data_IF_523284459291
#
_entry.id   IF_523284459291
#
_cell.length_a   1.000
_cell.length_b   1.000
_cell.length_c   1.000
_cell.angle_alpha   90.00
_cell.angle_beta   90.00
_cell.angle_gamma   90.00
#
_symmetry.space_group_name_H-M   'P 1'
#
loop_
_entity.id
_entity.type
_entity.pdbx_description
1 polymer ?
#
# COMPACT_ATOMS: atom_id res chain seq x y z
N UNK A 1 -60.67 12.93 -58.36
CA UNK A 1 -59.13 11.86 -57.82
C UNK A 1 -58.31 13.09 -56.95
N UNK A 2 -58.13 12.25 -55.73
CA UNK A 2 -57.32 13.46 -55.13
C UNK A 2 -56.42 12.22 -54.18
N UNK A 3 -54.74 12.32 -54.57
CA UNK A 3 -53.82 11.91 -54.60
C UNK A 3 -52.97 12.53 -52.88
N UNK A 4 -53.18 11.73 -51.85
CA UNK A 4 -52.60 11.54 -50.28
C UNK A 4 -51.53 11.27 -50.90
N UNK A 5 -50.36 12.30 -50.92
CA UNK A 5 -48.72 11.50 -50.26
C UNK A 5 -48.43 11.46 -48.30
N UNK A 6 -48.60 9.97 -48.63
CA UNK A 6 -47.46 9.81 -46.89
C UNK A 6 -46.09 10.52 -47.40
N UNK A 7 -45.87 11.43 -46.38
CA UNK A 7 -44.61 11.56 -46.02
C UNK A 7 -44.12 10.38 -44.92
N UNK A 8 -43.38 9.87 -44.73
CA UNK A 8 -42.51 9.27 -43.87
C UNK A 8 -41.17 9.82 -42.87
N UNK A 9 -41.61 10.26 -41.73
CA UNK A 9 -40.51 10.28 -41.06
C UNK A 9 -39.48 9.89 -40.91
N UNK A 10 -38.45 10.06 -41.12
CA UNK A 10 -36.82 8.92 -40.78
C UNK A 10 -36.45 9.43 -39.87
N UNK A 11 -36.78 8.87 -38.77
CA UNK A 11 -36.32 8.57 -37.44
C UNK A 11 -34.46 8.03 -37.51
N UNK A 12 -33.94 9.20 -37.80
CA UNK A 12 -31.96 9.37 -37.19
C UNK A 12 -31.82 8.71 -36.07
N UNK A 13 -31.80 7.38 -35.76
CA UNK A 13 -31.34 6.77 -34.50
C UNK A 13 -29.69 7.18 -34.71
N UNK A 14 -29.24 8.24 -33.31
CA UNK A 14 -28.37 8.45 -33.16
C UNK A 14 -27.43 7.58 -32.05
N UNK A 15 -27.04 6.79 -32.76
CA UNK A 15 -25.99 5.58 -31.94
C UNK A 15 -24.87 6.29 -30.66
N UNK A 16 -25.12 6.77 -29.90
CA UNK A 16 -24.37 7.28 -28.47
C UNK A 16 -23.28 6.34 -28.55
N UNK A 17 -22.20 5.95 -29.18
CA UNK A 17 -20.90 5.25 -28.41
C UNK A 17 -20.74 5.33 -27.54
N UNK A 18 -20.49 4.50 -26.55
CA UNK A 18 -19.96 4.89 -25.64
C UNK A 18 -18.43 4.92 -25.42
N UNK A 19 -17.76 6.08 -24.96
CA UNK A 19 -16.48 6.93 -25.25
C UNK A 19 -15.78 5.49 -24.51
N UNK A 20 -14.64 5.64 -25.48
CA UNK A 20 -13.42 4.33 -24.59
C UNK A 20 -12.59 5.38 -23.76
N UNK A 21 -12.81 4.36 -22.46
CA UNK A 21 -11.81 4.67 -21.50
C UNK A 21 -10.51 5.47 -22.34
N UNK A 22 -10.32 6.61 -22.03
CA UNK A 22 -8.65 7.10 -21.69
C UNK A 22 -7.61 6.32 -21.13
N UNK A 23 -6.82 5.68 -21.68
CA UNK A 23 -5.50 5.45 -20.87
C UNK A 23 -4.41 6.55 -20.86
N UNK A 24 -4.74 6.56 -19.58
CA UNK A 24 -3.03 7.60 -18.81
C UNK A 24 -2.00 6.58 -18.52
N UNK A 25 -0.91 7.08 -19.44
CA UNK A 25 0.58 6.01 -19.19
C UNK A 25 1.20 6.84 -17.67
N UNK A 26 1.52 5.88 -16.95
CA UNK A 26 2.18 6.63 -15.32
C UNK A 26 3.34 6.10 -15.63
N UNK A 27 4.60 6.79 -15.56
CA UNK A 27 6.04 6.29 -16.07
C UNK A 27 6.27 6.15 -14.71
N UNK A 28 7.75 5.57 -14.29
CA UNK A 28 8.63 5.09 -13.40
C UNK A 28 10.22 5.78 -13.67
N UNK A 29 9.71 7.41 -13.15
CA UNK A 29 10.69 8.40 -12.96
C UNK A 29 11.16 9.26 -11.51
N UNK A 30 11.36 7.97 -10.35
CA UNK A 30 11.57 8.56 -8.98
C UNK A 30 12.75 9.64 -9.25
N UNK A 31 12.88 10.69 -8.19
CA UNK A 31 13.44 11.64 -8.08
C UNK A 31 14.90 11.36 -7.50
N UNK A 32 16.43 11.28 -8.63
CA UNK A 32 17.05 10.86 -8.35
C UNK A 32 18.19 11.53 -7.05
N UNK A 33 18.70 11.29 -6.15
CA UNK A 33 19.58 11.15 -5.27
C UNK A 33 18.88 11.90 -3.81
N UNK A 34 17.67 12.76 -4.58
CA UNK A 34 17.00 13.42 -3.68
C UNK A 34 16.55 12.53 -2.22
N UNK A 35 16.64 13.05 -0.80
CA UNK A 35 15.91 12.30 0.40
C UNK A 35 14.51 12.95 0.37
N UNK A 36 13.64 11.89 0.83
CA UNK A 36 11.91 11.54 0.75
C UNK A 36 12.21 11.00 2.04
N UNK A 37 11.17 12.06 3.02
CA UNK A 37 10.22 11.80 4.04
C UNK A 37 9.26 10.48 3.49
N UNK A 38 9.32 9.55 4.23
CA UNK A 38 8.18 8.61 4.41
C UNK A 38 7.72 7.83 5.49
N UNK A 39 6.26 8.62 5.64
CA UNK A 39 5.71 8.33 6.72
C UNK A 39 4.63 7.40 7.02
N UNK A 40 3.99 6.79 8.48
CA UNK A 40 3.15 5.78 7.43
C UNK A 40 2.48 5.85 9.38
N UNK A 41 1.37 6.28 9.27
CA UNK A 41 0.09 6.05 10.66
C UNK A 41 -0.48 5.10 10.40
N UNK A 42 -0.76 4.23 11.84
CA UNK A 42 -1.89 3.42 11.24
C UNK A 42 -2.83 4.06 12.66
N UNK A 43 -3.74 4.31 12.52
CA UNK A 43 -5.14 4.11 13.68
C UNK A 43 -5.87 3.07 13.58
N UNK A 44 -5.95 2.70 15.47
CA UNK A 44 -6.72 1.47 15.19
C UNK A 44 -7.37 1.52 17.05
N UNK A 45 -8.48 0.63 17.35
CA UNK A 45 -8.71 1.09 18.75
C UNK A 45 -7.70 0.31 19.41
N UNK A 46 -7.24 0.48 20.72
CA UNK A 46 -6.58 -0.11 21.83
C UNK A 46 -7.09 0.21 22.59
N UNK A 47 -7.68 -0.96 23.35
CA UNK A 47 -8.23 -0.88 25.07
C UNK A 47 -9.69 -0.12 24.62
N UNK A 48 -10.01 -0.05 23.99
CA UNK A 48 -11.72 1.32 24.01
C UNK A 48 -11.16 2.53 23.54
N UNK A 49 -10.08 2.85 23.12
CA UNK A 49 -9.19 4.28 22.49
C UNK A 49 -9.17 4.24 21.23
N UNK A 50 -8.78 4.95 20.43
CA UNK A 50 -8.52 4.96 19.04
C UNK A 50 -7.11 5.55 19.28
N UNK A 51 -6.11 5.02 18.84
CA UNK A 51 -4.79 4.96 19.02
C UNK A 51 -3.78 4.81 17.65
N UNK A 52 -2.70 5.95 17.84
CA UNK A 52 -2.14 5.61 16.30
C UNK A 52 -0.58 5.47 16.47
N UNK A 53 -0.02 4.67 16.10
CA UNK A 53 1.36 4.55 15.77
C UNK A 53 1.67 5.12 14.27
N UNK A 54 3.22 5.77 14.77
CA UNK A 54 4.09 5.94 13.38
C UNK A 54 4.97 5.58 13.49
N UNK A 55 5.40 5.28 11.91
CA UNK A 55 6.77 4.85 11.70
C UNK A 55 7.26 5.93 10.53
N UNK A 56 8.31 6.79 10.74
CA UNK A 56 9.19 7.57 9.78
C UNK A 56 10.38 6.96 9.14
N UNK A 57 10.67 7.40 7.45
CA UNK A 57 11.81 6.58 7.18
C UNK A 57 12.01 7.72 6.22
N UNK A 58 13.41 7.46 6.18
CA UNK A 58 14.09 8.09 4.92
C UNK A 58 13.90 7.14 3.22
N UNK A 59 13.91 7.43 2.33
CA UNK A 59 13.79 7.19 1.38
C UNK A 59 15.22 7.66 0.20
N UNK A 60 15.42 6.93 -0.66
CA UNK A 60 16.25 7.61 -1.31
C UNK A 60 16.15 6.56 -3.02
N UNK A 61 16.10 7.32 -4.12
CA UNK A 61 16.21 6.50 -5.33
C UNK A 61 17.43 6.95 -5.87
N UNK A 62 18.65 5.57 -6.17
CA UNK A 62 19.49 5.84 -7.32
C UNK A 62 19.33 5.02 -8.72
N UNK A 63 19.92 5.71 -9.11
CA UNK A 63 19.84 4.63 -10.61
C UNK A 63 20.93 3.55 -10.78
N UNK A 64 20.43 2.50 -11.20
CA UNK A 64 21.31 1.76 -11.76
C UNK A 64 21.43 1.15 -12.44
N UNK A 65 22.41 0.19 -12.81
CA UNK A 65 22.49 -0.28 -14.73
C UNK A 65 21.24 -0.99 -15.14
N UNK A 66 20.68 -1.91 -14.83
CA UNK A 66 19.34 -2.44 -14.95
C UNK A 66 18.36 -1.75 -14.35
N UNK A 67 18.19 -0.83 -13.59
CA UNK A 67 17.11 0.06 -13.22
C UNK A 67 17.57 1.05 -12.08
N UNK A 68 16.93 0.45 -11.16
CA UNK A 68 16.92 1.66 -9.46
C UNK A 68 17.04 1.11 -8.96
N UNK A 69 17.88 1.52 -7.33
CA UNK A 69 17.67 1.13 -6.50
C UNK A 69 17.26 2.13 -5.19
N UNK A 70 16.63 1.67 -4.25
CA UNK A 70 15.51 1.95 -2.98
C UNK A 70 16.46 1.76 -1.41
N UNK A 71 17.10 3.22 -1.57
CA UNK A 71 17.54 2.96 0.29
C UNK A 71 16.30 3.23 0.90
N UNK A 72 16.26 2.36 2.26
CA UNK A 72 15.30 3.10 2.70
C UNK A 72 15.87 2.78 4.54
N UNK A 73 15.43 3.85 5.18
CA UNK A 73 15.34 3.44 6.31
C UNK A 73 14.62 4.15 7.70
N UNK A 74 14.54 3.33 8.56
CA UNK A 74 13.56 3.60 9.69
C UNK A 74 14.40 4.44 10.56
N UNK A 75 13.65 5.64 10.70
CA UNK A 75 14.68 6.71 11.62
C UNK A 75 14.18 6.99 12.33
N UNK A 76 12.75 6.75 13.17
CA UNK A 76 12.46 7.30 14.68
C UNK A 76 10.61 6.14 14.31
N UNK A 77 10.20 6.24 15.87
CA UNK A 77 8.45 5.34 16.15
C UNK A 77 8.15 6.59 16.88
N UNK A 78 6.84 6.35 16.65
CA UNK A 78 5.49 7.35 17.67
C UNK A 78 4.25 6.59 18.07
N UNK A 79 4.35 6.99 19.07
CA UNK A 79 2.52 6.20 19.39
C UNK A 79 2.35 6.75 20.65
N UNK A 80 0.84 7.10 20.44
CA UNK A 80 -0.10 7.40 21.23
C UNK A 80 -1.16 6.54 22.33
N UNK A 81 -0.71 5.30 22.51
CA UNK A 81 -1.29 4.25 22.48
C UNK A 81 -0.89 4.33 24.13
N UNK A 82 -1.94 3.48 24.92
CA UNK A 82 -1.40 2.69 26.28
C UNK A 82 -0.08 2.23 26.04
N UNK A 83 0.90 2.03 27.28
CA UNK A 83 1.95 2.24 27.45
C UNK A 83 2.25 0.95 26.89
N UNK A 84 1.52 -0.22 27.26
CA UNK A 84 1.82 -1.53 26.81
C UNK A 84 1.75 -1.91 25.54
N UNK A 85 0.82 -1.41 25.12
CA UNK A 85 0.64 -1.37 23.17
C UNK A 85 1.98 -0.73 22.74
N UNK A 86 2.11 0.56 23.26
CA UNK A 86 3.24 1.29 22.39
C UNK A 86 4.41 0.78 22.56
N UNK A 87 4.92 0.14 23.89
CA UNK A 87 6.00 -0.65 24.13
C UNK A 87 6.14 -1.96 23.06
N UNK A 88 5.60 -2.48 22.95
CA UNK A 88 5.49 -3.47 21.84
C UNK A 88 5.49 -3.25 20.51
N UNK A 89 5.02 -2.24 20.22
CA UNK A 89 5.44 -1.42 18.85
C UNK A 89 6.68 -1.38 19.00
N UNK A 90 6.76 -0.33 19.58
CA UNK A 90 8.35 -0.23 20.02
C UNK A 90 9.46 -0.85 19.66
N UNK A 91 9.14 -2.48 20.72
CA UNK A 91 10.66 -3.21 20.69
C UNK A 91 10.31 -4.29 19.28
N UNK A 92 8.99 -4.10 18.71
CA UNK A 92 9.41 -4.78 17.70
C UNK A 92 10.01 -4.10 16.30
N UNK A 93 10.15 -3.03 16.37
CA UNK A 93 10.87 -1.80 14.82
C UNK A 93 12.40 -1.97 15.49
N UNK A 94 12.65 -1.08 16.71
CA UNK A 94 13.67 -0.94 17.17
C UNK A 94 14.90 -1.41 16.48
N UNK A 95 15.23 -3.03 16.99
CA UNK A 95 16.05 -3.67 16.07
C UNK A 95 16.25 -3.07 14.59
N UNK A 96 15.70 -2.14 13.71
CA UNK A 96 15.50 -2.00 12.44
C UNK A 96 15.63 -0.57 12.26
N UNK A 97 15.82 0.19 13.59
CA UNK A 97 16.16 1.25 13.42
C UNK A 97 17.22 2.06 13.27
N UNK A 98 17.97 2.66 12.12
CA UNK A 98 19.17 3.35 11.69
C UNK A 98 19.19 1.76 10.24
N UNK A 99 18.69 0.80 10.32
CA UNK A 99 19.33 -0.44 9.57
C UNK A 99 18.38 0.25 7.91
N UNK A 100 20.03 0.30 7.49
CA UNK A 100 19.93 0.64 5.43
C UNK A 100 18.99 -1.00 4.86
N UNK A 101 18.18 -0.82 3.94
CA UNK A 101 17.62 -1.79 3.59
C UNK A 101 17.61 -1.48 2.21
N UNK A 102 18.82 -2.11 1.08
CA UNK A 102 19.00 -2.16 -0.51
C UNK A 102 17.99 -2.31 -1.25
N UNK A 103 16.77 -1.94 -1.32
CA UNK A 103 16.14 -2.92 -2.37
C UNK A 103 16.77 -2.45 -4.51
N UNK A 104 16.67 -3.67 -4.68
CA UNK A 104 17.20 -3.74 -6.40
C UNK A 104 15.63 -3.52 -6.62
N UNK A 105 15.65 -2.51 -7.93
CA UNK A 105 14.21 -2.45 -8.52
C UNK A 105 14.77 -2.03 -10.26
N UNK A 106 13.65 -2.81 -10.95
CA UNK A 106 13.92 -3.19 -12.48
C UNK A 106 13.60 -1.54 -12.77
N UNK A 107 13.83 -1.92 -14.64
CA UNK A 107 13.43 -0.53 -15.00
C UNK A 107 11.76 0.34 -14.89
N UNK A 108 10.57 -0.73 -14.67
CA UNK A 108 9.32 -0.37 -14.69
C UNK A 108 9.33 0.02 -12.95
N UNK A 109 10.25 -0.23 -12.08
CA UNK A 109 10.13 -0.01 -10.23
C UNK A 109 9.63 -1.12 -9.57
N UNK A 110 9.44 -2.58 -10.04
CA UNK A 110 9.14 -3.48 -9.19
C UNK A 110 10.75 -4.07 -8.23
N UNK A 111 10.24 -3.82 -7.25
CA UNK A 111 11.36 -4.45 -6.51
C UNK A 111 11.56 -6.38 -6.86
N UNK A 112 12.72 -6.76 -6.89
CA UNK A 112 13.08 -7.83 -7.68
C UNK A 112 14.05 -8.65 -6.99
N UNK A 113 15.14 -7.65 -5.75
CA UNK A 113 15.92 -8.14 -4.87
C UNK A 113 15.99 -7.26 -3.26
N UNK A 114 16.66 -7.50 -2.79
CA UNK A 114 17.49 -6.90 -1.48
C UNK A 114 18.81 -7.21 -1.23
N UNK A 115 19.53 -6.23 -0.78
CA UNK A 115 21.14 -6.42 -0.68
C UNK A 115 20.75 -6.64 1.00
N UNK A 116 22.05 -6.93 1.30
CA UNK A 116 22.44 -7.66 2.89
C UNK A 116 21.14 -8.34 3.71
N UNK A 117 20.35 -9.27 3.08
CA UNK A 117 19.60 -9.46 3.52
C UNK A 117 19.20 -10.73 4.86
N UNK A 118 19.88 -10.96 5.00
CA UNK A 118 20.29 -11.92 6.29
C UNK A 118 20.79 -10.73 7.54
N UNK A 119 20.80 -9.74 7.65
CA UNK A 119 21.15 -9.24 8.67
C UNK A 119 20.19 -8.32 9.16
N UNK A 120 19.12 -7.77 7.94
CA UNK A 120 18.07 -7.22 8.06
C UNK A 120 16.97 -8.81 8.85
N UNK A 121 16.74 -9.70 8.01
CA UNK A 121 16.34 -10.66 8.78
C UNK A 121 16.82 -10.82 10.48
N UNK A 122 17.52 -10.78 10.50
CA UNK A 122 18.02 -10.93 12.37
C UNK A 122 17.65 -9.94 12.97
N UNK A 123 17.92 -8.42 12.39
CA UNK A 123 16.55 -7.58 12.95
C UNK A 123 15.65 -7.95 12.99
N UNK A 124 15.24 -8.00 12.37
CA UNK A 124 13.33 -8.63 12.21
C UNK A 124 13.06 -9.61 13.43
N UNK A 125 13.70 -10.81 13.36
CA UNK A 125 13.56 -11.79 14.40
C UNK A 125 13.76 -11.40 15.69
N UNK A 126 14.98 -10.35 16.11
CA UNK A 126 15.07 -9.66 17.21
C UNK A 126 14.30 -8.76 17.88
N UNK A 127 13.24 -7.95 16.95
CA UNK A 127 12.49 -7.39 17.33
C UNK A 127 11.13 -8.33 17.73
N UNK A 128 10.69 -8.99 16.75
CA UNK A 128 9.55 -10.23 16.87
C UNK A 128 10.34 -10.84 18.88
N UNK A 129 11.62 -11.09 19.16
CA UNK A 129 11.82 -11.67 20.21
C UNK A 129 11.08 -10.41 21.47
N UNK A 130 12.19 -9.31 21.17
CA UNK A 130 11.70 -8.04 22.18
C UNK A 130 10.59 -8.24 22.63
N UNK A 131 9.02 -8.01 21.12
CA UNK A 131 8.04 -7.96 21.37
C UNK A 131 7.13 -9.05 22.19
N UNK A 132 7.71 -9.95 22.13
CA UNK A 132 6.92 -11.39 22.83
C UNK A 132 7.62 -11.34 23.89
N UNK A 133 8.60 -10.81 24.61
CA UNK A 133 9.25 -10.73 26.06
C UNK A 133 8.08 -9.29 26.95
N UNK A 134 7.36 -8.89 26.25
CA UNK A 134 6.23 -7.69 26.64
C UNK A 134 4.92 -8.72 27.16
N UNK A 135 5.06 -9.85 26.55
CA UNK A 135 3.83 -10.89 26.58
C UNK A 135 3.69 -11.53 27.78
N UNK A 136 2.58 -11.98 28.71
CA UNK A 136 3.14 -13.61 29.70
C UNK A 136 3.00 -14.30 28.94
N UNK A 137 3.73 -15.04 29.45
CA UNK A 137 3.43 -16.49 28.82
C UNK A 137 1.90 -17.27 28.84
N UNK A 138 1.58 -18.01 28.28
CA UNK A 138 0.18 -18.41 28.10
C UNK A 138 -1.08 -17.70 27.41
N UNK A 139 -0.65 -16.40 27.10
CA UNK A 139 -1.87 -15.21 26.66
C UNK A 139 -1.76 -16.06 25.48
N UNK A 140 -3.40 -15.48 24.74
CA UNK A 140 -3.23 -15.63 23.20
C UNK A 140 -2.75 -14.44 22.77
N UNK A 141 -2.14 -13.40 23.09
CA UNK A 141 -1.27 -12.87 22.22
C UNK A 141 0.52 -12.92 22.32
N UNK A 142 0.71 -13.89 23.19
CA UNK A 142 1.93 -15.05 23.31
C UNK A 142 2.00 -15.76 21.99
N UNK A 143 0.78 -16.68 22.12
CA UNK A 143 0.55 -17.38 21.55
C UNK A 143 0.37 -17.12 19.85
N UNK A 144 -0.25 -16.21 19.74
CA UNK A 144 -0.22 -15.15 18.22
C UNK A 144 1.31 -15.01 18.23
N UNK A 145 1.75 -14.50 18.62
CA UNK A 145 3.06 -13.97 18.46
C UNK A 145 4.11 -15.59 17.94
N UNK A 146 4.01 -15.86 18.78
CA UNK A 146 4.73 -17.35 18.68
C UNK A 146 4.02 -18.26 17.25
N UNK A 147 3.19 -18.12 17.12
CA UNK A 147 2.60 -18.62 15.67
C UNK A 147 3.48 -17.73 14.54
N UNK A 148 3.48 -16.15 14.62
CA UNK A 148 4.11 -15.41 13.64
C UNK A 148 5.22 -15.94 13.56
N UNK A 149 6.22 -15.88 14.81
CA UNK A 149 7.57 -16.68 14.99
C UNK A 149 8.04 -17.62 13.98
N UNK A 150 7.13 -18.95 14.29
CA UNK A 150 7.11 -19.93 13.58
C UNK A 150 6.98 -19.63 11.91
N UNK A 151 6.13 -18.97 11.58
CA UNK A 151 5.93 -18.70 10.28
C UNK A 151 6.79 -18.20 9.52
N UNK A 152 7.67 -16.60 10.19
CA UNK A 152 8.61 -15.97 9.79
C UNK A 152 9.89 -17.12 9.71
N UNK A 153 10.03 -17.91 10.25
CA UNK A 153 11.04 -18.92 10.57
C UNK A 153 11.33 -19.81 9.47
N UNK A 154 9.81 -20.21 8.40
CA UNK A 154 9.41 -20.91 7.56
C UNK A 154 9.77 -20.39 6.19
N UNK A 155 9.99 -18.95 6.33
CA UNK A 155 9.74 -18.31 5.15
C UNK A 155 11.26 -18.44 4.40
N UNK A 156 10.72 -18.61 2.92
CA UNK A 156 12.15 -18.51 1.78
C UNK A 156 12.40 -17.39 1.95
N UNK A 157 13.76 -17.52 1.11
CA UNK A 157 14.56 -15.65 0.28
C UNK A 157 13.38 -14.56 0.10
N UNK A 158 12.51 -15.45 -0.93
CA UNK A 158 11.50 -14.77 -1.54
C UNK A 158 10.51 -14.45 -0.82
N UNK A 159 9.90 -15.65 0.26
CA UNK A 159 9.17 -14.70 0.99
C UNK A 159 9.79 -13.71 2.12
N UNK A 160 11.08 -13.78 2.42
CA UNK A 160 11.14 -12.63 3.13
C UNK A 160 11.36 -11.62 2.61
N UNK A 161 12.03 -11.42 1.08
CA UNK A 161 11.80 -10.31 0.56
C UNK A 161 10.42 -9.61 0.23
N UNK A 162 9.09 -10.95 -0.09
CA UNK A 162 8.00 -9.95 -0.37
C UNK A 162 7.31 -9.30 0.96
N UNK A 163 7.90 -9.83 2.16
CA UNK A 163 7.45 -9.06 3.07
C UNK A 163 7.78 -8.43 4.00
N UNK A 164 9.27 -8.03 3.18
CA UNK A 164 9.91 -6.97 3.79
C UNK A 164 9.19 -5.78 2.59
N UNK A 165 9.70 -6.05 1.34
CA UNK A 165 9.03 -4.74 0.15
C UNK A 165 7.56 -4.66 -0.07
N UNK A 166 6.76 -5.62 0.82
CA UNK A 166 5.23 -5.23 0.97
C UNK A 166 4.84 -3.70 1.90
N UNK A 167 5.99 -3.50 2.41
CA UNK A 167 6.16 -1.66 3.27
C UNK A 167 5.97 -0.76 1.95
N UNK A 168 6.86 -1.34 0.82
CA UNK A 168 7.06 -0.16 0.06
C UNK A 168 6.27 -0.14 -1.52
N UNK A 169 5.95 -1.48 -1.18
CA UNK A 169 5.23 -1.92 -2.54
C UNK A 169 3.58 -0.98 -3.02
N UNK A 170 3.12 -0.32 -1.76
CA UNK A 170 1.62 0.52 -2.14
C UNK A 170 3.07 2.31 -2.91
N UNK A 171 3.77 2.56 -2.72
CA UNK A 171 4.49 3.70 -3.42
C UNK A 171 4.72 3.91 -4.74
N UNK A 172 5.15 2.20 -4.79
CA UNK A 172 5.50 1.79 -6.62
C UNK A 172 4.19 0.91 -7.49
N UNK A 173 2.89 1.42 -6.45
CA UNK A 173 1.66 0.16 -6.95
C UNK A 173 1.47 0.52 -8.62
N UNK A 174 1.70 2.09 -9.06
CA UNK A 174 1.29 2.50 -10.12
C UNK A 174 2.22 2.35 -11.28
N UNK A 175 3.76 2.46 -10.57
CA UNK A 175 4.91 2.45 -11.50
C UNK A 175 4.82 1.68 -12.50
N UNK A 176 5.21 2.48 -13.82
CA UNK A 176 5.29 2.15 -15.24
C UNK A 176 3.91 1.48 -15.79
N UNK A 177 2.81 1.69 -15.42
CA UNK A 177 1.59 0.71 -15.58
C UNK A 177 0.52 2.06 -16.23
N UNK A 178 -0.83 1.88 -16.20
CA UNK A 178 -2.08 2.69 -16.87
C UNK A 178 -3.05 3.03 -16.09
N UNK A 179 -3.23 4.18 -15.97
CA UNK A 179 -4.91 4.35 -15.34
C UNK A 179 -5.61 4.63 -15.80
N UNK A 180 -6.94 3.93 -15.99
CA UNK A 180 -7.93 4.26 -16.97
C UNK A 180 -9.07 5.40 -16.43
N UNK A 181 -9.15 6.23 -17.01
CA UNK A 181 -10.04 7.50 -16.82
C UNK A 181 -11.35 7.21 -17.99
N UNK A 182 -12.26 6.35 -17.25
CA UNK A 182 -13.31 6.14 -17.69
C UNK A 182 -14.65 5.95 -16.97
N UNK A 183 -15.54 6.07 -16.99
CA UNK A 183 -16.91 5.82 -16.32
C UNK A 183 -17.65 4.99 -15.03
N UNK A 184 -16.31 4.35 -15.16
CA UNK A 184 -16.77 2.66 -14.50
C UNK A 184 -15.68 2.44 -13.39
N UNK A 185 -14.44 3.05 -14.02
CA UNK A 185 -13.44 2.23 -13.62
C UNK A 185 -12.91 1.21 -13.74
N UNK A 186 -11.84 0.62 -13.39
CA UNK A 186 -11.26 -0.84 -13.86
C UNK A 186 -11.83 -1.83 -12.40
N UNK A 187 -12.07 -2.52 -12.77
CA UNK A 187 -12.24 -4.07 -11.75
C UNK A 187 -11.89 -4.65 -11.18
N UNK A 188 -11.43 -4.75 -9.99
CA UNK A 188 -10.40 -4.95 -9.02
C UNK A 188 -10.44 -6.49 -8.19
N UNK A 189 -10.00 -7.70 -8.51
CA UNK A 189 -10.25 -8.97 -7.28
C UNK A 189 -9.06 -9.40 -6.66
N UNK A 190 -9.17 -9.17 -5.53
CA UNK A 190 -7.92 -9.37 -4.73
C UNK A 190 -8.15 -9.95 -3.33
N UNK A 191 -7.30 -10.32 -2.34
CA UNK A 191 -7.30 -10.81 -1.14
C UNK A 191 -7.50 -9.55 0.02
N UNK A 192 -8.23 -9.71 0.62
CA UNK A 192 -8.33 -8.65 1.86
C UNK A 192 -7.81 -9.58 3.13
N UNK A 193 -6.65 -8.99 3.98
CA UNK A 193 -6.89 -9.84 5.51
C UNK A 193 -5.83 -9.32 6.04
N UNK A 194 -5.57 -9.60 7.24
CA UNK A 194 -4.29 -9.34 7.84
C UNK A 194 -3.10 -10.72 7.68
N UNK A 195 -2.32 -10.34 7.93
CA UNK A 195 -1.08 -11.19 8.10
C UNK A 195 -1.21 -12.18 8.93
N UNK A 196 -2.24 -12.12 9.65
CA UNK A 196 -2.28 -13.27 10.97
C UNK A 196 -3.83 -13.58 11.20
N UNK A 197 -5.08 -12.91 10.26
CA UNK A 197 -5.82 -13.62 9.69
C UNK A 197 -6.63 -14.43 8.61
N UNK A 198 -7.02 -14.81 8.40
CA UNK A 198 -7.86 -15.98 6.92
C UNK A 198 -8.15 -14.78 6.04
N UNK A 199 -7.26 -14.85 4.76
CA UNK A 199 -7.74 -13.59 3.88
C UNK A 199 -8.63 -13.97 3.09
N UNK A 200 -10.24 -12.95 2.87
CA UNK A 200 -11.33 -13.14 2.26
C UNK A 200 -10.77 -12.42 1.06
N UNK A 201 -12.00 -13.35 0.04
CA UNK A 201 -11.68 -12.55 -1.16
C UNK A 201 -12.39 -11.09 -0.86
N UNK A 202 -12.31 -10.11 -2.06
CA UNK A 202 -12.29 -9.15 -1.95
C UNK A 202 -12.76 -8.90 -3.31
N UNK A 203 -14.07 -7.74 -3.74
CA UNK A 203 -14.01 -7.21 -5.19
C UNK A 203 -14.58 -5.92 -5.46
N UNK A 204 -14.37 -5.39 -6.49
CA UNK A 204 -15.03 -4.18 -6.43
C UNK A 204 -14.58 -3.36 -7.68
N UNK A 205 -14.01 -1.82 -7.42
CA UNK A 205 -13.74 -0.93 -8.95
C UNK A 205 -12.66 -0.34 -8.18
N UNK A 206 -11.64 0.40 -9.07
CA UNK A 206 -10.67 1.47 -8.92
C UNK A 206 -11.10 2.17 -9.88
N UNK A 207 -11.34 3.44 -9.26
CA UNK A 207 -11.69 4.86 -10.40
C UNK A 207 -10.50 5.62 -10.13
N UNK A 208 -10.50 6.27 -11.19
CA UNK A 208 -9.91 7.94 -11.28
C UNK A 208 -10.91 9.17 -10.57
N UNK A 209 -10.55 9.38 -10.23
CA UNK A 209 -11.89 10.77 -9.12
C UNK A 209 -11.61 12.13 -9.99
N UNK A 210 -10.24 12.68 -10.35
CA UNK A 210 -9.61 13.41 -10.28
C UNK A 210 -8.29 13.52 -10.86
N UNK A 211 -7.94 14.22 -11.87
CA UNK A 211 -7.00 14.59 -12.88
C UNK A 211 -6.26 15.98 -12.81
N UNK A 212 -5.16 16.56 -12.82
CA UNK A 212 -4.74 17.39 -12.85
C UNK A 212 -3.12 17.48 -13.26
N UNK A 213 -2.36 18.26 -13.51
CA UNK A 213 -0.97 18.19 -14.28
C UNK A 213 -0.37 17.91 -13.60
N UNK A 214 -0.37 17.45 -11.81
CA UNK A 214 0.34 17.37 -11.05
C UNK A 214 0.36 15.77 -9.94
N UNK A 215 -1.35 15.91 -10.10
CA UNK A 215 -1.77 15.01 -9.73
C UNK A 215 -2.70 13.85 -10.06
N UNK A 216 -2.85 12.83 -10.08
CA UNK A 216 -3.84 11.69 -9.88
C UNK A 216 -4.86 11.08 -8.94
N UNK A 217 -5.60 11.72 -8.68
CA UNK A 217 -6.54 11.19 -7.42
C UNK A 217 -7.72 9.95 -7.82
N UNK A 218 -6.99 8.45 -7.14
CA UNK A 218 -8.18 7.64 -7.52
C UNK A 218 -8.52 7.09 -6.16
N UNK A 219 -9.47 6.44 -6.48
CA UNK A 219 -10.46 5.50 -5.39
C UNK A 219 -10.95 4.12 -5.57
N UNK A 220 -10.31 3.52 -5.35
CA UNK A 220 -10.74 1.80 -4.59
C UNK A 220 -11.56 1.43 -3.67
N UNK A 221 -12.47 0.53 -3.93
CA UNK A 221 -13.40 0.24 -3.29
C UNK A 221 -13.54 -1.09 -3.37
N UNK A 222 -13.41 -2.00 -2.57
CA UNK A 222 -13.44 -3.28 -2.30
C UNK A 222 -14.35 -4.03 -1.29
N UNK A 223 -15.44 -4.85 -1.32
CA UNK A 223 -16.22 -5.51 -0.66
C UNK A 223 -16.11 -7.41 -0.47
N UNK A 224 -16.19 -7.43 0.60
CA UNK A 224 -16.04 -9.19 0.50
C UNK A 224 -16.86 -9.64 1.73
N UNK A 225 -16.82 -11.02 2.28
CA UNK A 225 -17.85 -11.06 3.06
C UNK A 225 -17.48 -10.70 4.61
N UNK A 226 -17.70 -9.87 5.16
CA UNK A 226 -17.51 -9.13 6.41
C UNK A 226 -16.46 -8.43 6.37
N UNK A 227 -16.05 -7.95 5.23
CA UNK A 227 -14.59 -7.28 4.95
C UNK A 227 -15.13 -5.72 3.89
N UNK A 228 -14.84 -4.54 4.47
CA UNK A 228 -14.79 -3.43 3.62
C UNK A 228 -13.49 -3.15 3.47
N UNK A 229 -12.88 -2.64 1.99
CA UNK A 229 -11.70 -2.00 2.27
C UNK A 229 -11.97 -0.67 0.92
N UNK A 230 -11.28 0.70 1.58
CA UNK A 230 -11.39 1.65 1.02
C UNK A 230 -10.03 2.34 0.87
N UNK A 231 -9.34 2.18 -0.47
CA UNK A 231 -7.89 2.87 -0.48
C UNK A 231 -8.18 4.28 -1.34
N UNK A 232 -7.60 5.00 -0.81
CA UNK A 232 -7.81 6.66 -1.67
C UNK A 232 -6.26 7.01 -1.65
N UNK A 233 -6.06 7.11 -3.71
CA UNK A 233 -4.43 7.52 -3.56
C UNK A 233 -4.32 8.77 -4.44
N UNK A 234 -3.09 9.30 -4.12
CA UNK A 234 -2.61 10.46 -4.69
C UNK A 234 -1.61 10.12 -5.31
N UNK A 235 -1.37 10.26 -6.91
CA UNK A 235 -0.53 9.20 -7.43
C UNK A 235 0.12 10.82 -8.42
N UNK A 236 1.83 10.80 -8.16
CA UNK A 236 2.24 11.56 -9.19
C UNK A 236 2.52 11.44 -10.66
N UNK A 237 1.93 11.45 -11.39
CA UNK A 237 1.95 11.33 -12.84
C UNK A 237 3.36 11.49 -13.38
N UNK A 238 4.01 12.58 -12.75
CA UNK A 238 5.34 12.46 -13.71
C UNK A 238 6.56 11.39 -12.82
N UNK A 239 6.18 10.99 -11.87
CA UNK A 239 7.14 10.05 -11.12
C UNK A 239 6.91 8.72 -10.91
N UNK A 240 5.27 8.69 -11.19
CA UNK A 240 4.45 7.14 -11.12
C UNK A 240 4.77 6.66 -9.36
N UNK A 241 4.97 7.78 -8.66
CA UNK A 241 5.35 7.48 -6.92
C UNK A 241 3.79 7.93 -6.63
N UNK A 242 3.39 6.75 -5.78
CA UNK A 242 2.00 7.55 -4.69
C UNK A 242 2.41 8.21 -3.85
N UNK A 243 2.40 9.74 -3.69
CA UNK A 243 2.55 10.41 -3.14
C UNK A 243 2.22 10.87 -1.68
N UNK A 244 0.70 10.05 -1.51
CA UNK A 244 0.02 9.84 -0.58
C UNK A 244 -1.15 8.66 -0.92
N UNK A 245 -1.34 7.91 0.31
CA UNK A 245 -2.43 6.62 0.24
C UNK A 245 -2.85 6.81 1.28
N UNK A 246 -3.92 6.49 1.62
CA UNK A 246 -5.23 6.08 2.92
C UNK A 246 -5.94 4.89 2.87
N UNK A 247 -5.84 3.94 3.73
CA UNK A 247 -6.40 2.60 3.31
C UNK A 247 -7.37 2.34 4.75
N UNK A 248 -8.63 2.28 4.52
CA UNK A 248 -9.54 2.06 5.24
C UNK A 248 -10.10 0.03 5.47
N UNK A 249 -9.92 -0.48 6.33
CA UNK A 249 -10.45 -1.75 6.21
C UNK A 249 -11.07 -1.74 7.58
N UNK A 250 -12.87 -2.31 7.55
CA UNK A 250 -13.59 -2.73 8.35
C UNK A 250 -13.54 -4.24 7.98
N UNK A 251 -13.83 -4.90 9.29
CA UNK A 251 -14.03 -6.07 9.61
C UNK A 251 -14.90 -6.41 10.63
N UNK A 252 -16.58 -6.40 10.65
CA UNK A 252 -17.28 -6.38 10.83
C UNK A 252 -17.69 -4.34 11.95
N UNK A 253 -17.71 -4.60 12.95
CA UNK A 253 -17.85 -3.49 13.80
C UNK A 253 -15.98 -2.60 14.12
N UNK A 254 -15.03 -3.72 13.98
CA UNK A 254 -13.48 -2.80 13.83
C UNK A 254 -13.26 -2.18 12.57
N UNK A 255 -12.37 -0.96 12.74
CA UNK A 255 -11.70 -0.76 11.64
C UNK A 255 -10.28 -0.12 12.07
N UNK A 256 -9.57 -0.23 10.96
CA UNK A 256 -8.03 0.24 10.98
C UNK A 256 -8.14 1.09 10.07
N UNK A 257 -7.32 2.00 10.01
CA UNK A 257 -7.37 3.40 8.96
C UNK A 257 -5.56 3.38 9.40
N UNK A 258 -4.88 3.57 7.62
CA UNK A 258 -3.33 3.51 7.71
C UNK A 258 -3.52 4.75 6.81
N UNK A 259 -2.54 5.76 7.02
CA UNK A 259 -1.79 6.83 6.21
C UNK A 259 -0.77 6.54 6.06
N UNK A 260 -0.15 6.50 4.60
CA UNK A 260 1.38 7.03 3.81
C UNK A 260 1.45 7.99 3.30
N UNK A 261 2.54 8.40 3.31
CA UNK A 261 2.74 10.15 2.80
C UNK A 261 4.09 9.93 2.68
N UNK A 262 4.49 10.38 1.20
CA UNK A 262 5.49 10.74 0.42
C UNK A 262 5.97 12.08 0.31
N UNK A 263 6.85 12.62 0.95
CA UNK A 263 7.03 13.90 0.55
C UNK A 263 8.92 14.59 0.24
N UNK A 264 9.46 15.37 -0.25
CA UNK A 264 10.70 15.44 0.26
C UNK A 264 11.21 16.09 1.39
N UNK A 265 12.50 15.31 1.80
CA UNK A 265 13.15 15.48 3.53
C UNK A 265 12.97 16.84 3.69
N UNK A 266 12.73 17.44 4.82
CA UNK A 266 13.37 18.60 5.02
C UNK A 266 14.58 18.85 5.04
#
# INVERSE_FOLDING_TARGET
MITIRWALPLLIAVAVQPAAAERIAVPFAPPLGQALAYDIDQHRPVAGQESRFSAHRTLRFEKAEDGYRLHAVLESLDSDAPEAAAASFRAALTPLIGVAMRFRLDAQGKIVGLDDDEAIWNAVEQGLERMMAHFAADTPRHRAAQSVKTLLAGLSREGRLALLAGEYQPLLLFAAGEVEDGPGGRGVRTMAGSPLGRPVPVEGVLALRQRTSDSLSLTETLTGEGVQVRMDYALSPRTGLVARQTRRLSVGERTLTEERVLRPAP
#
